data_IF_276631944332
#
_entry.id   IF_276631944332
#
_cell.length_a   1.000
_cell.length_b   1.000
_cell.length_c   1.000
_cell.angle_alpha   90.00
_cell.angle_beta   90.00
_cell.angle_gamma   90.00
#
_symmetry.space_group_name_H-M   'P 1'
#
loop_
_entity.id
_entity.type
_entity.pdbx_description
1 polymer ?
#
# COMPACT_ATOMS: atom_id res chain seq x y z
N UNK A 1 13.08 -39.17 -21.76
CA UNK A 1 13.54 -40.15 -20.94
C UNK A 1 12.62 -39.82 -19.80
N UNK A 2 11.80 -40.71 -18.64
CA UNK A 2 11.22 -40.86 -17.38
C UNK A 2 11.84 -41.34 -16.67
N UNK A 3 13.10 -41.79 -16.71
CA UNK A 3 13.59 -42.45 -16.05
C UNK A 3 14.18 -41.49 -14.37
N UNK A 4 14.29 -40.27 -14.87
CA UNK A 4 14.60 -39.59 -13.93
C UNK A 4 13.55 -38.93 -12.94
N UNK A 5 12.04 -39.36 -13.55
CA UNK A 5 11.05 -38.93 -12.90
C UNK A 5 10.70 -39.75 -12.06
N UNK A 6 10.84 -41.07 -12.13
CA UNK A 6 10.64 -41.76 -11.63
C UNK A 6 11.50 -42.16 -10.30
N UNK A 7 12.70 -42.18 -10.98
CA UNK A 7 13.90 -42.09 -9.50
C UNK A 7 13.20 -40.66 -8.41
N UNK A 8 13.41 -39.58 -8.99
CA UNK A 8 12.93 -38.33 -8.08
C UNK A 8 11.98 -39.14 -7.35
N UNK A 9 10.68 -39.08 -7.49
CA UNK A 9 9.48 -39.91 -7.31
C UNK A 9 9.64 -40.67 -5.92
N UNK A 10 10.68 -41.76 -6.46
CA UNK A 10 11.27 -42.76 -5.15
C UNK A 10 11.79 -42.32 -3.92
N UNK A 11 12.31 -41.02 -3.81
CA UNK A 11 13.09 -40.48 -2.86
C UNK A 11 12.06 -40.53 -2.03
N UNK A 12 12.58 -40.98 -0.93
CA UNK A 12 12.04 -40.54 0.17
C UNK A 12 11.73 -39.12 0.82
N UNK A 13 10.84 -38.62 1.75
CA UNK A 13 10.80 -37.12 2.30
C UNK A 13 11.50 -37.12 3.31
N UNK A 14 12.56 -36.00 2.97
CA UNK A 14 13.61 -35.18 3.67
C UNK A 14 13.48 -34.90 5.57
N UNK A 15 11.77 -34.67 5.76
CA UNK A 15 11.30 -35.04 6.97
C UNK A 15 10.40 -35.90 7.44
N UNK A 16 9.05 -35.61 7.02
CA UNK A 16 8.14 -36.91 6.98
C UNK A 16 6.88 -36.01 5.58
N UNK A 17 6.32 -36.50 4.85
CA UNK A 17 5.35 -36.21 3.79
C UNK A 17 4.75 -35.06 4.34
N UNK A 18 3.85 -34.90 5.70
CA UNK A 18 2.96 -33.57 6.20
C UNK A 18 4.30 -32.43 5.91
N UNK A 19 5.49 -32.47 6.77
CA UNK A 19 6.05 -31.26 6.81
C UNK A 19 6.83 -30.87 5.32
N UNK A 20 7.30 -31.81 4.62
CA UNK A 20 7.37 -31.66 3.26
C UNK A 20 6.76 -30.71 2.68
N UNK A 21 5.53 -31.21 2.64
CA UNK A 21 4.53 -30.56 1.79
C UNK A 21 4.07 -29.03 2.11
N UNK A 22 4.32 -29.01 3.59
CA UNK A 22 3.65 -27.71 4.48
C UNK A 22 4.66 -26.54 4.08
N UNK A 23 5.77 -27.34 4.26
CA UNK A 23 7.85 -26.22 3.41
C UNK A 23 7.67 -25.69 2.66
N UNK A 24 7.14 -27.36 1.33
CA UNK A 24 6.73 -26.91 -0.09
C UNK A 24 6.00 -25.52 -0.49
N UNK A 25 4.72 -25.78 0.59
CA UNK A 25 3.64 -24.73 0.50
C UNK A 25 4.57 -23.15 0.56
N UNK A 26 4.99 -23.56 2.07
CA UNK A 26 5.63 -21.83 2.73
C UNK A 26 6.81 -21.39 1.47
N UNK A 27 7.69 -22.48 0.85
CA UNK A 27 8.34 -21.36 -0.21
C UNK A 27 7.82 -21.24 -1.34
N UNK A 28 6.56 -21.60 -1.90
CA UNK A 28 5.56 -21.69 -2.92
C UNK A 28 5.34 -20.19 -3.09
N UNK A 29 4.92 -19.77 -1.55
CA UNK A 29 4.43 -18.78 -1.60
C UNK A 29 4.89 -17.64 -2.58
N UNK A 30 6.13 -17.41 -2.39
CA UNK A 30 6.95 -16.43 -2.82
C UNK A 30 7.03 -16.15 -4.99
N UNK A 31 6.81 -17.99 -5.52
CA UNK A 31 6.36 -17.97 -6.70
C UNK A 31 5.03 -17.45 -6.95
N UNK A 32 4.46 -16.21 -6.23
CA UNK A 32 2.66 -16.08 -6.66
C UNK A 32 2.97 -14.42 -6.16
N UNK A 33 4.11 -14.05 -5.99
CA UNK A 33 4.50 -12.42 -5.82
C UNK A 33 4.31 -11.23 -6.62
N UNK A 34 3.91 -10.69 -6.92
CA UNK A 34 3.53 -9.30 -7.69
C UNK A 34 2.14 -8.87 -7.99
N UNK A 35 1.35 -9.75 -7.84
CA UNK A 35 -0.25 -9.85 -8.31
C UNK A 35 -0.61 -8.17 -7.21
N UNK A 36 -0.22 -8.11 -6.50
CA UNK A 36 -0.34 -6.71 -5.57
C UNK A 36 0.09 -5.51 -5.95
N UNK A 37 1.05 -5.81 -6.87
CA UNK A 37 1.79 -4.26 -7.85
C UNK A 37 0.95 -3.83 -8.40
N UNK A 38 -0.27 -5.13 -9.41
CA UNK A 38 -1.21 -4.37 -9.90
C UNK A 38 -2.49 -3.57 -9.68
N UNK A 39 -2.59 -3.94 -8.24
CA UNK A 39 -3.47 -2.83 -7.60
C UNK A 39 -2.80 -1.19 -7.34
N UNK A 40 -1.89 -1.09 -7.53
CA UNK A 40 -0.85 -0.02 -7.42
C UNK A 40 -1.35 1.11 -8.71
N UNK A 41 -1.79 0.08 -9.82
CA UNK A 41 -2.40 0.97 -11.27
C UNK A 41 -3.50 1.00 -11.33
N UNK A 42 -4.65 0.37 -10.99
CA UNK A 42 -5.52 0.38 -10.86
C UNK A 42 -6.30 1.48 -11.28
N UNK A 43 -6.13 2.72 -11.12
CA UNK A 43 -6.28 3.83 -11.25
C UNK A 43 -6.25 4.74 -12.81
N UNK A 44 -5.18 3.46 -13.24
CA UNK A 44 -4.86 4.04 -14.53
C UNK A 44 -5.30 2.77 -15.49
N UNK A 45 -5.90 1.72 -14.93
CA UNK A 45 -6.75 1.30 -15.80
C UNK A 45 -7.95 1.44 -16.36
N UNK A 46 -8.38 0.76 -17.75
CA UNK A 46 -9.90 1.05 -17.96
C UNK A 46 -10.50 0.02 -16.61
N UNK A 47 -11.77 0.60 -17.03
CA UNK A 47 -13.20 -0.24 -16.12
C UNK A 47 -13.37 -1.63 -16.60
N UNK A 48 -13.27 -2.61 -15.35
CA UNK A 48 -13.47 -4.01 -15.77
C UNK A 48 -12.00 -4.94 -16.18
N UNK A 49 -10.91 -3.94 -16.54
CA UNK A 49 -9.38 -4.74 -16.82
C UNK A 49 -8.97 -5.30 -15.85
N UNK A 50 -8.89 -5.07 -14.14
CA UNK A 50 -8.54 -5.38 -13.38
C UNK A 50 -8.63 -6.71 -12.74
N UNK A 51 -10.00 -7.11 -12.74
CA UNK A 51 -10.81 -8.48 -12.40
C UNK A 51 -10.13 -9.44 -13.66
N UNK A 52 -9.83 -8.56 -14.77
CA UNK A 52 -9.57 -9.83 -16.26
C UNK A 52 -7.85 -10.13 -15.88
N UNK A 53 -6.83 -8.86 -15.30
CA UNK A 53 -5.66 -9.09 -15.15
C UNK A 53 -5.23 -9.84 -13.83
N UNK A 54 -5.75 -9.71 -13.07
CA UNK A 54 -5.71 -11.06 -11.85
C UNK A 54 -6.19 -12.26 -11.95
N UNK A 55 -7.28 -12.63 -13.04
CA UNK A 55 -7.72 -13.92 -13.62
C UNK A 55 -6.69 -14.38 -14.58
N UNK A 56 -6.21 -13.58 -15.42
CA UNK A 56 -5.10 -13.91 -16.41
C UNK A 56 -3.80 -14.67 -15.57
N UNK A 57 -3.12 -13.58 -15.17
CA UNK A 57 -2.03 -13.89 -13.97
C UNK A 57 -2.54 -15.11 -13.58
N UNK A 58 -3.33 -15.10 -12.58
CA UNK A 58 -3.69 -16.36 -11.84
C UNK A 58 -3.91 -17.83 -12.77
N UNK A 59 -4.10 -17.69 -14.13
CA UNK A 59 -4.17 -19.25 -14.77
C UNK A 59 -3.14 -19.32 -15.52
N UNK A 60 -2.18 -18.10 -16.01
CA UNK A 60 -0.51 -18.25 -16.05
C UNK A 60 0.16 -19.30 -15.07
N UNK A 61 0.12 -18.49 -13.90
CA UNK A 61 0.90 -19.16 -12.34
C UNK A 61 0.20 -20.80 -12.15
N UNK A 62 -1.26 -20.80 -12.34
CA UNK A 62 -1.62 -22.41 -11.81
C UNK A 62 -1.21 -23.07 -13.00
N UNK A 63 -0.94 -22.39 -14.10
CA UNK A 63 -0.21 -23.40 -14.96
C UNK A 63 1.36 -23.75 -15.20
N UNK A 64 2.59 -22.83 -15.55
CA UNK A 64 3.30 -22.72 -16.05
C UNK A 64 4.00 -23.20 -14.43
N UNK A 65 3.57 -22.94 -13.32
CA UNK A 65 4.60 -23.28 -12.08
C UNK A 65 4.61 -24.93 -11.43
N UNK A 66 3.72 -25.39 -12.06
CA UNK A 66 3.37 -27.18 -11.93
C UNK A 66 4.05 -27.77 -12.84
N UNK A 67 4.17 -27.31 -14.27
CA UNK A 67 4.56 -27.59 -15.53
C UNK A 67 5.96 -27.31 -15.20
N UNK A 68 6.53 -26.25 -14.75
CA UNK A 68 7.98 -26.05 -14.73
C UNK A 68 8.43 -26.80 -13.45
N UNK A 69 7.73 -27.40 -12.49
CA UNK A 69 8.12 -28.27 -11.58
C UNK A 69 8.47 -29.35 -11.97
N UNK A 70 7.06 -30.09 -12.91
CA UNK A 70 7.11 -31.70 -13.27
C UNK A 70 8.41 -31.56 -14.34
N UNK A 71 8.63 -30.53 -15.19
CA UNK A 71 10.08 -30.30 -15.88
C UNK A 71 10.68 -30.45 -15.16
N UNK A 72 11.24 -29.53 -14.30
CA UNK A 72 12.30 -29.77 -13.27
C UNK A 72 12.73 -31.03 -12.83
N UNK A 73 11.62 -31.69 -11.98
CA UNK A 73 11.85 -33.22 -11.38
C UNK A 73 12.20 -34.62 -12.51
N UNK A 74 11.33 -34.02 -14.33
CA UNK A 74 11.31 -34.69 -15.03
C UNK A 74 12.91 -34.64 -15.57
N UNK A 75 13.59 -34.04 -15.58
CA UNK A 75 14.85 -33.71 -16.44
C UNK A 75 15.96 -33.57 -15.76
N UNK A 76 16.22 -33.30 -14.46
CA UNK A 76 17.06 -33.15 -13.53
C UNK A 76 17.10 -33.96 -11.87
N UNK A 77 18.01 -34.85 -11.59
CA UNK A 77 18.06 -35.32 -10.08
C UNK A 77 17.39 -34.06 -9.13
N UNK A 78 17.18 -34.80 -8.24
CA UNK A 78 16.82 -33.75 -6.81
C UNK A 78 18.60 -33.32 -6.56
N UNK A 79 19.35 -34.22 -6.33
CA UNK A 79 20.83 -33.44 -6.02
C UNK A 79 21.36 -32.59 -7.04
N UNK A 80 21.22 -32.61 -7.90
CA UNK A 80 21.48 -31.97 -8.82
C UNK A 80 20.57 -30.43 -8.57
N UNK A 81 19.12 -30.46 -8.26
CA UNK A 81 18.41 -29.13 -8.72
C UNK A 81 18.82 -28.71 -6.79
N UNK A 82 18.96 -29.20 -5.82
CA UNK A 82 19.71 -28.71 -4.77
C UNK A 82 21.17 -27.99 -4.92
N UNK A 83 21.79 -28.96 -6.01
CA UNK A 83 23.38 -27.64 -5.94
C UNK A 83 23.23 -26.86 -6.60
N UNK A 84 21.84 -26.25 -7.26
CA UNK A 84 22.29 -25.47 -8.15
C UNK A 84 20.42 -24.45 -8.16
N UNK A 85 20.07 -24.23 -7.35
CA UNK A 85 18.86 -24.18 -6.52
C UNK A 85 18.56 -22.47 -6.73
N UNK A 86 19.50 -21.99 -7.06
CA UNK A 86 19.63 -20.54 -7.46
C UNK A 86 19.54 -20.32 -9.29
N UNK A 87 19.41 -21.19 -10.04
CA UNK A 87 19.21 -21.02 -11.46
C UNK A 87 18.44 -22.51 -12.31
N UNK A 88 17.83 -23.05 -11.52
CA UNK A 88 17.68 -24.58 -11.50
C UNK A 88 16.89 -24.31 -13.42
N UNK A 89 16.02 -23.79 -13.60
CA UNK A 89 15.77 -23.20 -14.91
C UNK A 89 16.68 -23.70 -16.01
N UNK A 90 17.63 -22.70 -15.80
CA UNK A 90 18.54 -22.94 -16.79
C UNK A 90 19.61 -24.15 -17.03
N UNK A 91 19.93 -24.93 -16.05
CA UNK A 91 20.23 -26.05 -15.87
C UNK A 91 19.28 -27.29 -16.46
N UNK A 92 17.64 -27.10 -16.39
CA UNK A 92 16.81 -27.96 -17.39
C UNK A 92 17.40 -27.58 -18.54
N UNK A 93 16.96 -26.23 -18.97
CA UNK A 93 17.54 -25.80 -20.58
C UNK A 93 18.46 -26.28 -20.71
N UNK A 94 19.46 -26.49 -20.14
CA UNK A 94 20.48 -26.84 -19.94
C UNK A 94 20.86 -28.71 -20.63
N UNK A 95 20.58 -29.28 -19.89
CA UNK A 95 19.93 -30.47 -19.73
C UNK A 95 19.35 -31.27 -20.97
N UNK A 96 18.49 -30.65 -21.06
CA UNK A 96 17.34 -30.63 -22.44
C UNK A 96 17.76 -29.88 -23.84
N UNK A 97 18.02 -29.32 -23.65
CA UNK A 97 18.38 -28.27 -24.80
C UNK A 97 19.35 -28.30 -25.65
N UNK A 98 20.50 -28.03 -24.66
CA UNK A 98 22.03 -28.07 -24.88
C UNK A 98 22.69 -26.47 -24.02
N UNK A 99 23.35 -25.86 -24.03
CA UNK A 99 24.32 -25.05 -23.83
C UNK A 99 23.32 -23.64 -24.07
N UNK A 100 23.16 -23.66 -25.48
CA UNK A 100 22.15 -22.34 -25.76
C UNK A 100 21.21 -22.06 -25.27
N UNK A 101 20.20 -23.01 -24.98
CA UNK A 101 19.09 -23.19 -24.21
C UNK A 101 19.46 -22.49 -22.65
N UNK A 102 20.42 -23.01 -22.12
CA UNK A 102 20.97 -22.53 -20.83
C UNK A 102 21.17 -21.13 -20.57
N UNK A 103 21.53 -20.43 -21.64
CA UNK A 103 22.59 -19.07 -22.04
C UNK A 103 21.31 -18.33 -22.02
N UNK A 104 20.26 -19.17 -22.90
CA UNK A 104 18.98 -18.02 -23.32
C UNK A 104 18.71 -18.21 -22.00
N UNK A 105 17.99 -18.82 -21.36
CA UNK A 105 17.18 -18.98 -20.38
C UNK A 105 17.38 -17.64 -18.97
N UNK A 106 18.99 -18.38 -19.02
CA UNK A 106 20.12 -17.54 -18.26
C UNK A 106 19.56 -16.23 -18.30
N UNK A 107 19.92 -15.85 -19.57
CA UNK A 107 19.01 -13.80 -20.27
C UNK A 107 18.07 -13.73 -19.95
N UNK A 108 17.23 -14.54 -20.64
CA UNK A 108 15.85 -13.90 -20.24
C UNK A 108 15.34 -14.13 -18.40
N UNK A 109 15.40 -14.78 -17.61
CA UNK A 109 15.89 -14.86 -16.20
C UNK A 109 16.36 -13.24 -15.77
N UNK A 110 17.63 -12.76 -16.23
CA UNK A 110 18.08 -11.68 -15.84
C UNK A 110 17.19 -10.68 -16.47
N UNK A 111 16.87 -10.66 -17.24
CA UNK A 111 16.70 -9.51 -18.17
C UNK A 111 14.84 -9.34 -17.42
N UNK A 112 13.81 -10.15 -16.70
CA UNK A 112 12.50 -10.55 -15.92
C UNK A 112 12.96 -10.06 -14.65
N UNK A 113 14.28 -10.46 -14.26
CA UNK A 113 14.38 -10.14 -12.69
C UNK A 113 15.06 -8.72 -12.68
N UNK A 114 15.69 -7.89 -13.44
CA UNK A 114 15.77 -6.68 -13.72
C UNK A 114 14.85 -5.46 -13.73
N UNK A 115 13.35 -6.55 -14.80
CA UNK A 115 12.50 -5.62 -14.57
C UNK A 115 11.51 -5.72 -13.18
N UNK A 116 11.73 -6.33 -12.41
CA UNK A 116 10.89 -6.40 -11.07
C UNK A 116 11.13 -5.54 -10.12
N UNK A 117 12.74 -4.76 -10.37
CA UNK A 117 12.83 -3.89 -9.96
C UNK A 117 13.27 -1.88 -9.39
N UNK A 118 12.56 -2.06 -10.81
CA UNK A 118 12.09 -0.64 -11.41
C UNK A 118 10.49 -0.43 -10.20
N UNK A 119 9.76 -0.98 -9.86
CA UNK A 119 8.53 -0.60 -9.49
C UNK A 119 8.60 -0.42 -7.85
N UNK A 120 8.94 1.09 -7.33
CA UNK A 120 8.71 1.23 -6.01
C UNK A 120 8.64 2.61 -5.32
N UNK A 121 7.53 2.86 -5.07
CA UNK A 121 7.04 4.58 -4.93
C UNK A 121 6.94 4.84 -3.47
N UNK A 122 7.80 6.49 -3.07
CA UNK A 122 7.77 6.79 -1.46
C UNK A 122 7.79 8.41 -1.80
N UNK A 123 7.83 8.53 -0.32
CA UNK A 123 7.06 10.09 -0.06
C UNK A 123 7.48 11.54 -0.79
N UNK A 124 6.54 12.48 -0.81
CA UNK A 124 6.50 14.00 -1.87
C UNK A 124 7.63 14.39 -1.21
N UNK A 125 8.92 14.54 -0.77
CA UNK A 125 10.23 14.98 -0.57
C UNK A 125 10.96 14.19 -1.78
N UNK A 126 10.38 13.06 -1.95
CA UNK A 126 11.75 12.47 -3.16
C UNK A 126 11.33 12.42 -4.57
N UNK A 127 9.76 13.05 -4.51
CA UNK A 127 9.54 13.70 -5.95
C UNK A 127 9.93 15.05 -6.38
N UNK A 128 11.01 14.98 -6.14
CA UNK A 128 12.03 15.80 -7.20
C UNK A 128 12.06 15.01 -8.36
N UNK A 129 11.19 16.22 -9.42
CA UNK A 129 11.40 15.73 -10.62
C UNK A 129 12.87 16.48 -11.40
N UNK A 130 13.32 15.50 -12.14
CA UNK A 130 14.47 16.35 -12.96
C UNK A 130 13.97 16.96 -14.01
N UNK A 131 14.27 18.20 -14.36
CA UNK A 131 13.81 18.52 -15.26
C UNK A 131 13.89 18.61 -16.85
N UNK A 132 14.87 17.42 -16.77
CA UNK A 132 15.28 17.28 -17.97
C UNK A 132 15.45 15.33 -18.37
N UNK A 133 14.76 14.87 -17.32
CA UNK A 133 14.63 13.17 -17.34
C UNK A 133 13.09 12.75 -17.25
N UNK A 134 12.54 14.18 -16.36
CA UNK A 134 10.94 14.13 -15.55
C UNK A 134 11.52 12.56 -14.59
N UNK A 135 12.05 12.49 -14.35
CA UNK A 135 12.85 11.05 -13.40
C UNK A 135 12.84 11.71 -12.08
N UNK A 136 12.68 10.75 -11.09
CA UNK A 136 12.80 11.10 -9.28
C UNK A 136 14.17 10.71 -9.10
N UNK A 137 15.19 11.28 -9.40
CA UNK A 137 16.51 10.67 -8.78
C UNK A 137 16.76 10.47 -7.37
N UNK A 138 15.89 10.78 -6.33
CA UNK A 138 15.89 10.43 -5.01
C UNK A 138 15.48 9.17 -4.30
N UNK A 139 14.42 8.98 -5.36
CA UNK A 139 13.47 7.79 -5.21
C UNK A 139 14.52 6.57 -5.58
N UNK A 140 15.11 7.06 -6.80
CA UNK A 140 15.98 5.65 -7.46
C UNK A 140 17.00 5.63 -6.42
N UNK A 141 17.76 6.32 -6.19
CA UNK A 141 19.32 6.34 -5.26
C UNK A 141 19.32 5.92 -4.42
N UNK A 142 18.14 6.32 -3.69
CA UNK A 142 17.19 5.67 -2.15
C UNK A 142 17.30 4.12 -1.89
N UNK A 143 16.56 4.29 -3.20
CA UNK A 143 15.74 2.74 -3.50
C UNK A 143 17.36 2.11 -3.28
N UNK A 144 18.63 1.85 -4.32
CA UNK A 144 19.54 1.44 -4.96
C UNK A 144 20.10 1.64 -3.17
N UNK A 145 20.83 2.27 -2.85
CA UNK A 145 21.07 2.44 -1.19
C UNK A 145 20.40 1.55 -0.15
N UNK A 146 19.24 1.49 -0.39
CA UNK A 146 18.62 0.21 0.90
C UNK A 146 19.15 -0.76 0.53
N UNK A 147 18.49 -1.19 -0.91
CA UNK A 147 18.54 -2.44 -1.38
C UNK A 147 20.16 -3.11 -1.75
N UNK A 148 21.26 -2.00 -1.59
CA UNK A 148 22.65 -2.40 -1.63
C UNK A 148 23.11 -2.78 -0.01
N UNK A 149 23.03 -2.06 0.71
CA UNK A 149 22.74 -2.03 2.39
C UNK A 149 22.50 -3.47 2.79
N UNK A 150 21.16 -3.99 2.29
CA UNK A 150 20.54 -5.27 2.62
C UNK A 150 20.94 -6.68 2.05
N UNK A 151 21.26 -6.34 0.73
CA UNK A 151 22.26 -7.20 -0.30
C UNK A 151 24.21 -7.42 0.57
N UNK A 152 24.56 -6.44 1.42
CA UNK A 152 25.93 -6.08 1.86
C UNK A 152 25.76 -7.18 2.89
N UNK A 153 24.45 -6.48 4.16
CA UNK A 153 24.42 -7.02 5.42
C UNK A 153 24.15 -8.64 5.57
N UNK A 154 23.37 -9.19 4.28
CA UNK A 154 23.16 -10.30 4.26
C UNK A 154 24.39 -11.56 3.51
N UNK A 155 25.73 -10.51 3.19
CA UNK A 155 26.71 -10.91 2.84
C UNK A 155 26.42 -11.88 1.80
N UNK A 156 25.59 -11.15 0.61
CA UNK A 156 25.60 -12.18 -0.76
C UNK A 156 24.71 -13.06 -0.52
N UNK A 157 24.05 -13.62 0.64
CA UNK A 157 23.32 -15.00 0.92
C UNK A 157 21.54 -14.79 0.41
N UNK A 158 21.58 -15.05 -0.96
CA UNK A 158 20.44 -14.89 -1.87
C UNK A 158 19.04 -15.51 -0.81
N UNK A 159 19.45 -16.81 -0.05
CA UNK A 159 18.62 -17.80 0.24
C UNK A 159 17.89 -16.97 1.82
N UNK A 160 18.65 -15.83 2.40
CA UNK A 160 18.31 -15.05 3.22
C UNK A 160 17.81 -13.86 2.69
N UNK A 161 18.18 -13.44 2.29
CA UNK A 161 17.52 -12.11 0.80
C UNK A 161 16.15 -12.52 0.91
N UNK A 162 15.53 -14.04 0.06
CA UNK A 162 14.67 -14.49 -0.50
C UNK A 162 13.29 -14.55 1.01
N UNK A 163 14.42 -15.16 1.83
CA UNK A 163 13.74 -15.64 2.87
C UNK A 163 12.61 -14.07 3.80
N UNK A 164 13.71 -13.03 3.98
CA UNK A 164 13.35 -12.02 4.46
C UNK A 164 11.73 -10.79 4.09
N UNK A 165 12.37 -11.59 2.09
CA UNK A 165 11.26 -10.95 1.14
C UNK A 165 10.15 -11.84 1.40
N UNK A 166 9.93 -13.17 1.44
CA UNK A 166 8.55 -13.75 2.16
C UNK A 166 8.14 -13.12 3.34
N UNK A 167 8.67 -12.68 4.14
CA UNK A 167 7.92 -12.64 5.74
C UNK A 167 7.58 -11.64 5.33
N UNK A 168 8.16 -9.89 4.64
CA UNK A 168 7.58 -8.61 4.63
C UNK A 168 6.78 -8.99 3.63
N UNK A 169 6.46 -9.79 2.17
CA UNK A 169 5.21 -9.37 1.48
C UNK A 169 4.14 -10.41 2.44
N UNK A 170 4.11 -11.64 2.89
CA UNK A 170 3.03 -12.25 4.21
C UNK A 170 2.92 -11.41 4.85
N UNK A 171 3.63 -10.65 5.64
CA UNK A 171 2.78 -9.77 6.65
C UNK A 171 1.95 -8.76 5.75
N UNK A 172 2.35 -7.90 4.62
CA UNK A 172 1.80 -6.97 3.82
C UNK A 172 0.05 -7.42 3.37
N UNK A 173 0.90 -8.61 2.86
CA UNK A 173 -0.86 -9.43 2.41
C UNK A 173 -1.52 -9.55 3.36
N UNK A 174 -1.30 -9.57 4.70
CA UNK A 174 -2.17 -10.30 6.15
C UNK A 174 -2.22 -8.69 6.29
N UNK A 175 -2.01 -7.78 6.42
CA UNK A 175 -2.69 -6.56 6.37
C UNK A 175 -3.73 -6.26 5.23
N UNK A 176 -3.26 -6.44 4.07
CA UNK A 176 -4.47 -6.04 3.13
C UNK A 176 -5.93 -7.28 3.75
N UNK A 177 -5.68 -8.15 4.00
CA UNK A 177 -6.80 -8.99 4.53
C UNK A 177 -7.85 -8.91 5.55
N UNK A 178 -6.66 -8.26 6.55
CA UNK A 178 -7.20 -7.20 7.96
C UNK A 178 -7.77 -6.02 7.58
N UNK A 179 -7.42 -4.93 6.83
CA UNK A 179 -8.12 -3.81 5.88
C UNK A 179 -9.16 -4.13 5.27
N UNK A 180 -9.51 -5.56 4.56
CA UNK A 180 -10.89 -6.06 3.80
C UNK A 180 -11.07 -6.16 5.09
N UNK A 181 -11.46 -6.86 6.09
CA UNK A 181 -11.84 -7.35 7.19
C UNK A 181 -12.25 -6.08 8.68
N UNK A 182 -12.02 -4.99 8.34
CA UNK A 182 -11.91 -3.55 8.85
C UNK A 182 -13.02 -2.71 8.01
N UNK A 183 -12.78 -3.20 6.83
CA UNK A 183 -13.65 -2.24 6.30
C UNK A 183 -15.15 -3.08 5.88
N UNK A 184 -15.50 -4.01 6.32
CA UNK A 184 -16.56 -4.92 5.95
C UNK A 184 -17.45 -4.87 7.11
N UNK A 185 -16.14 -4.42 8.12
CA UNK A 185 -16.74 -4.06 10.13
C UNK A 185 -17.55 -2.99 9.88
N UNK A 186 -16.53 -1.95 9.61
CA UNK A 186 -16.73 -0.69 10.13
C UNK A 186 -17.44 0.31 8.70
N UNK A 187 -17.30 -0.31 6.94
CA UNK A 187 -17.67 0.70 5.66
C UNK A 187 -18.82 -0.46 5.65
N UNK A 188 -19.88 -1.12 5.97
CA UNK A 188 -20.84 -1.81 5.29
C UNK A 188 -21.06 -1.47 4.05
N UNK A 189 -21.91 -0.19 4.00
CA UNK A 189 -22.62 0.55 3.14
C UNK A 189 -21.85 1.45 2.26
N UNK A 190 -20.55 1.13 2.36
CA UNK A 190 -19.55 1.37 0.79
C UNK A 190 -20.20 0.73 -0.52
N UNK A 191 -20.43 1.29 -1.84
CA UNK A 191 -20.80 0.34 -2.84
C UNK A 191 -19.42 0.01 -3.18
N UNK A 192 -19.64 -1.06 -3.67
CA UNK A 192 -18.34 -2.23 -3.95
C UNK A 192 -19.13 -2.93 -5.22
N UNK A 193 -18.04 -2.61 -6.38
CA UNK A 193 -17.94 -3.54 -7.43
C UNK A 193 -18.02 -5.21 -7.27
N UNK A 194 -17.19 -5.18 -6.53
CA UNK A 194 -16.62 -7.02 -6.37
C UNK A 194 -17.18 -7.13 -4.69
N UNK A 195 -17.58 -8.31 -4.42
CA UNK A 195 -17.90 -8.45 -2.94
C UNK A 195 -17.40 -9.71 -3.09
N UNK A 196 -16.14 -10.03 -2.06
CA UNK A 196 -16.08 -11.77 -1.42
C UNK A 196 -16.52 -11.73 -0.38
N UNK A 197 -16.70 -13.65 0.05
CA UNK A 197 -16.95 -13.59 0.92
C UNK A 197 -16.71 -13.48 2.51
N UNK A 198 -17.32 -13.68 3.62
CA UNK A 198 -16.21 -13.72 4.63
C UNK A 198 -15.56 -14.90 5.48
N UNK A 199 -15.87 -16.16 4.54
CA UNK A 199 -14.98 -17.18 5.20
C UNK A 199 -13.99 -16.92 4.01
N UNK A 200 -13.83 -16.72 2.59
CA UNK A 200 -12.73 -16.64 1.49
C UNK A 200 -11.93 -15.75 2.38
N UNK A 201 -11.91 -14.71 2.56
CA UNK A 201 -10.93 -13.77 3.44
C UNK A 201 -10.57 -14.52 5.17
N UNK A 202 -11.22 -15.00 5.78
CA UNK A 202 -10.45 -15.76 6.85
C UNK A 202 -9.70 -17.02 6.53
N UNK A 203 -10.40 -17.90 5.03
CA UNK A 203 -9.20 -18.71 5.04
C UNK A 203 -8.08 -18.28 4.65
N UNK A 204 -7.78 -16.88 3.65
CA UNK A 204 -7.20 -16.62 3.14
C UNK A 204 -5.73 -16.26 3.99
N UNK A 205 -6.46 -15.17 5.09
CA UNK A 205 -5.98 -14.90 5.77
C UNK A 205 -5.20 -16.01 6.38
N UNK A 206 -5.82 -17.42 6.98
CA UNK A 206 -5.04 -18.50 7.66
C UNK A 206 -4.14 -18.99 6.96
N UNK A 207 -4.34 -18.69 5.91
CA UNK A 207 -2.95 -19.53 4.99
C UNK A 207 -2.19 -18.82 4.74
N UNK A 208 -2.43 -17.30 5.00
CA UNK A 208 -1.38 -16.22 5.02
C UNK A 208 -0.11 -16.64 6.03
N UNK A 209 -1.00 -16.91 7.03
CA UNK A 209 -0.43 -16.64 8.63
C UNK A 209 0.34 -18.09 8.84
N UNK A 210 -0.02 -19.13 8.37
CA UNK A 210 0.26 -20.69 7.94
C UNK A 210 1.94 -20.49 6.92
N UNK A 211 1.65 -19.68 5.94
CA UNK A 211 2.70 -19.53 5.15
C UNK A 211 3.86 -18.95 6.17
N UNK A 212 3.49 -17.53 6.41
CA UNK A 212 4.18 -16.87 7.29
C UNK A 212 5.28 -17.65 8.90
N UNK A 213 4.27 -17.95 9.40
CA UNK A 213 5.01 -19.06 10.20
C UNK A 213 5.63 -19.84 9.76
N UNK A 214 6.00 -20.56 8.80
CA UNK A 214 6.69 -21.80 7.68
C UNK A 214 7.70 -21.20 7.63
N UNK A 215 7.84 -20.04 7.33
CA UNK A 215 8.69 -19.05 6.91
C UNK A 215 9.92 -18.57 7.51
N UNK A 216 9.39 -18.49 8.92
CA UNK A 216 9.69 -17.78 10.04
C UNK A 216 10.26 -19.32 10.48
N UNK A 217 9.91 -20.49 10.69
CA UNK A 217 10.55 -21.59 11.14
C UNK A 217 11.62 -22.08 10.31
N UNK A 218 11.63 -21.76 9.04
CA UNK A 218 12.49 -22.48 7.77
C UNK A 218 13.71 -21.88 8.42
N UNK A 219 13.90 -20.62 8.66
CA UNK A 219 14.75 -20.03 8.60
C UNK A 219 14.68 -18.49 9.46
N UNK A 220 14.99 -19.19 10.99
CA UNK A 220 14.39 -18.08 12.19
C UNK A 220 15.86 -16.90 12.09
N UNK A 221 16.88 -16.51 11.30
CA UNK A 221 17.43 -15.26 11.45
C UNK A 221 17.04 -14.57 10.40
N UNK A 222 16.12 -14.81 9.38
CA UNK A 222 15.44 -14.18 8.39
C UNK A 222 14.69 -13.06 9.27
N UNK A 223 14.03 -13.23 11.16
CA UNK A 223 13.35 -12.60 11.39
C UNK A 223 13.89 -10.95 12.01
N UNK A 224 15.16 -11.48 12.05
CA UNK A 224 16.31 -10.17 12.95
C UNK A 224 16.30 -9.46 11.62
N UNK A 225 16.78 -9.85 10.27
CA UNK A 225 17.43 -9.02 9.49
C UNK A 225 15.81 -7.61 8.99
N UNK A 226 14.44 -8.66 9.02
CA UNK A 226 12.93 -8.20 8.75
C UNK A 226 12.86 -6.86 10.15
N UNK A 227 12.92 -7.19 11.27
CA UNK A 227 12.72 -6.56 12.68
C UNK A 227 13.78 -5.21 11.71
N UNK A 228 14.83 -5.36 12.12
CA UNK A 228 15.77 -4.20 11.99
C UNK A 228 14.98 -3.04 10.90
N UNK A 229 14.63 -3.76 9.86
CA UNK A 229 14.17 -2.98 8.48
C UNK A 229 12.95 -2.37 8.90
N UNK A 230 12.31 -3.13 9.33
CA UNK A 230 10.81 -2.66 9.75
C UNK A 230 10.80 -1.95 10.50
N UNK A 231 11.82 -1.98 11.78
CA UNK A 231 11.70 -0.88 12.95
C UNK A 231 12.17 0.29 12.60
N UNK A 232 13.51 0.42 11.94
CA UNK A 232 13.93 1.70 11.01
C UNK A 232 13.03 2.36 10.24
N UNK A 233 11.97 1.49 9.64
CA UNK A 233 11.00 1.99 8.52
C UNK A 233 10.05 2.72 9.47
N UNK A 234 9.31 1.79 10.15
CA UNK A 234 8.23 1.90 11.18
C UNK A 234 8.38 3.15 11.78
N UNK A 235 9.69 3.86 12.60
CA UNK A 235 10.38 5.01 12.83
C UNK A 235 10.41 5.71 12.06
N UNK A 236 10.74 5.91 11.06
CA UNK A 236 10.75 6.96 9.91
C UNK A 236 9.37 7.60 10.48
N UNK A 237 8.31 6.60 9.70
CA UNK A 237 6.73 6.81 9.27
C UNK A 237 6.42 7.23 10.66
N UNK A 238 6.47 6.68 11.75
CA UNK A 238 6.29 7.30 13.04
C UNK A 238 6.38 8.59 13.58
N UNK A 239 8.13 9.29 13.15
CA UNK A 239 8.56 10.86 13.19
C UNK A 239 7.46 11.51 12.14
N UNK A 240 7.46 10.80 11.14
CA UNK A 240 6.28 11.73 10.50
C UNK A 240 5.30 12.04 10.84
N UNK A 241 4.52 10.99 11.35
CA UNK A 241 3.02 11.16 12.07
C UNK A 241 3.27 12.25 13.24
N UNK A 242 4.26 11.99 14.22
CA UNK A 242 4.61 12.94 14.84
C UNK A 242 5.46 14.32 15.12
N UNK A 243 5.92 14.34 13.91
CA UNK A 243 6.26 15.45 13.22
C UNK A 243 5.96 16.65 14.24
N UNK A 244 4.83 17.00 14.16
CA UNK A 244 4.03 18.51 14.50
C UNK A 244 4.57 18.41 16.12
N UNK A 245 4.34 17.24 16.57
CA UNK A 245 4.64 17.27 18.36
C UNK A 245 5.99 17.29 18.58
N UNK A 246 6.70 16.60 17.92
CA UNK A 246 8.51 17.17 17.95
C UNK A 246 8.82 18.25 17.53
N UNK A 247 8.37 19.05 16.52
CA UNK A 247 9.12 20.24 16.08
C UNK A 247 7.91 21.30 17.66
N UNK A 248 6.91 20.94 17.95
CA UNK A 248 6.59 21.81 19.26
C UNK A 248 7.24 21.88 20.18
N UNK A 249 7.74 20.49 20.80
CA UNK A 249 8.90 20.47 21.56
C UNK A 249 10.19 20.73 21.60
N UNK A 250 10.71 20.73 20.47
CA UNK A 250 11.72 21.15 19.67
C UNK A 250 11.86 22.95 20.21
N UNK A 251 10.75 23.85 19.44
CA UNK A 251 10.66 24.95 20.21
C UNK A 251 10.27 25.23 21.17
N UNK A 252 9.98 24.54 22.10
CA UNK A 252 10.08 24.27 23.81
C UNK A 252 11.70 24.22 24.36
N UNK A 253 12.27 24.21 23.84
CA UNK A 253 13.98 23.55 23.91
C UNK A 253 14.55 24.76 23.74
N UNK A 254 14.35 25.18 22.23
CA UNK A 254 14.84 26.54 21.81
C UNK A 254 14.58 27.57 22.22
N UNK A 255 13.45 27.67 22.62
CA UNK A 255 13.34 28.96 23.61
C UNK A 255 13.95 29.83 24.75
N UNK A 256 14.20 31.31 24.35
CA UNK A 256 15.06 31.76 25.02
C UNK A 256 16.51 31.39 24.77
N UNK A 257 17.23 30.99 24.14
CA UNK A 257 18.37 30.55 23.32
C UNK A 257 18.40 31.61 21.82
N UNK A 258 19.88 31.86 21.85
CA UNK A 258 20.52 32.28 20.22
C UNK A 258 19.57 31.56 19.15
N UNK A 259 19.34 30.68 18.88
CA UNK A 259 19.42 29.76 18.02
C UNK A 259 17.95 29.86 17.58
N UNK A 260 16.86 30.12 18.61
CA UNK A 260 15.40 30.73 18.02
C UNK A 260 14.84 31.67 16.79
N UNK A 261 16.19 32.78 16.95
CA UNK A 261 16.20 33.52 16.31
C UNK A 261 16.40 32.86 14.46
N UNK A 262 17.05 31.79 14.65
CA UNK A 262 17.18 31.28 13.09
C UNK A 262 16.06 30.11 13.24
N UNK A 263 16.81 29.09 14.04
CA UNK A 263 15.75 27.54 13.58
C UNK A 263 14.50 28.31 14.43
N UNK A 264 14.22 28.34 15.50
CA UNK A 264 13.25 28.94 15.95
C UNK A 264 12.24 29.71 14.92
N UNK A 265 12.26 30.32 14.39
CA UNK A 265 11.88 31.08 13.23
C UNK A 265 11.33 29.89 12.03
N UNK A 266 12.63 30.12 11.61
CA UNK A 266 11.91 28.47 10.60
C UNK A 266 11.00 27.48 11.01
N UNK A 267 11.26 26.95 12.33
CA UNK A 267 10.35 26.01 12.55
C UNK A 267 8.82 26.54 13.09
N UNK A 268 8.55 27.40 13.46
CA UNK A 268 7.49 27.96 13.25
C UNK A 268 6.93 28.37 11.91
N UNK A 269 7.84 28.85 10.77
CA UNK A 269 7.34 28.89 9.62
C UNK A 269 6.54 27.42 9.12
N UNK A 270 7.28 26.27 9.50
CA UNK A 270 7.20 25.18 8.81
C UNK A 270 5.90 24.71 9.64
N UNK A 271 5.62 24.50 11.26
CA UNK A 271 4.20 24.24 12.08
C UNK A 271 3.42 25.35 10.99
N UNK A 272 3.38 26.34 10.83
CA UNK A 272 2.25 27.54 10.01
C UNK A 272 1.71 26.86 9.15
N UNK A 273 2.81 26.64 8.43
CA UNK A 273 2.58 25.98 7.12
C UNK A 273 1.75 25.16 7.07
N UNK A 274 1.78 24.14 7.93
CA UNK A 274 1.34 22.60 8.22
C UNK A 274 0.03 23.23 8.54
N UNK A 275 -0.29 23.73 9.71
CA UNK A 275 -1.57 23.86 10.42
C UNK A 275 -2.53 25.34 9.75
N UNK A 276 -2.31 25.98 8.80
CA UNK A 276 -2.49 26.85 7.52
C UNK A 276 -4.06 26.04 6.54
N UNK A 277 -3.11 24.85 6.20
CA UNK A 277 -4.13 24.08 5.28
C UNK A 277 -5.28 23.80 5.60
N UNK A 278 -6.35 24.24 4.80
CA UNK A 278 -7.55 24.03 5.15
C UNK A 278 -8.04 22.83 4.80
N UNK A 279 -9.25 22.60 5.38
CA UNK A 279 -9.68 21.49 5.34
C UNK A 279 -11.21 21.26 4.93
N UNK A 280 -11.67 20.31 3.92
CA UNK A 280 -13.43 20.66 3.47
C UNK A 280 -13.87 19.41 3.98
N UNK A 281 -14.96 19.32 4.16
CA UNK A 281 -16.17 18.65 4.33
C UNK A 281 -17.25 18.66 3.93
N UNK A 282 -17.90 17.95 3.24
CA UNK A 282 -18.98 18.15 2.40
C UNK A 282 -20.22 17.69 2.99
N UNK A 283 -21.35 18.61 3.40
CA UNK A 283 -22.15 18.11 4.56
C UNK A 283 -23.95 18.02 3.44
N UNK A 284 -24.54 16.82 3.23
CA UNK A 284 -25.62 16.65 2.31
C UNK A 284 -26.84 17.33 3.34
N UNK A 285 -27.06 17.27 4.63
CA UNK A 285 -28.13 17.62 5.64
C UNK A 285 -27.28 18.75 6.91
N UNK A 286 -28.45 19.29 7.45
CA UNK A 286 -27.92 20.14 8.85
C UNK A 286 -27.84 19.39 9.85
N UNK A 287 -27.61 18.00 9.88
CA UNK A 287 -27.49 17.07 11.19
C UNK A 287 -26.56 17.55 11.74
N UNK A 288 -26.24 17.73 13.30
CA UNK A 288 -25.65 18.41 13.97
C UNK A 288 -24.78 17.48 14.59
N UNK A 289 -25.23 16.19 14.79
CA UNK A 289 -24.57 15.03 15.24
C UNK A 289 -23.88 14.71 14.20
N UNK A 290 -23.82 14.52 12.82
CA UNK A 290 -22.68 14.27 11.66
C UNK A 290 -22.07 15.53 11.52
N UNK A 291 -22.25 16.48 11.60
CA UNK A 291 -21.90 17.81 11.50
C UNK A 291 -20.46 17.79 12.74
N UNK A 292 -20.69 17.44 14.15
CA UNK A 292 -20.32 17.27 14.79
C UNK A 292 -19.15 15.91 14.87
N UNK A 293 -19.89 15.13 14.42
CA UNK A 293 -18.69 14.11 13.95
C UNK A 293 -17.18 14.10 13.14
N UNK A 294 -17.93 14.77 12.17
CA UNK A 294 -16.92 15.14 11.14
C UNK A 294 -15.75 16.50 11.47
N UNK A 295 -16.38 17.47 12.43
CA UNK A 295 -15.00 18.11 13.41
C UNK A 295 -14.15 17.79 14.59
N UNK A 296 -15.22 16.64 14.96
CA UNK A 296 -14.16 16.13 16.43
C UNK A 296 -12.99 14.94 15.22
N UNK A 297 -13.33 14.25 14.18
CA UNK A 297 -12.01 13.64 13.28
C UNK A 297 -11.39 14.42 12.81
N UNK A 298 -11.61 15.77 12.54
CA UNK A 298 -10.79 16.23 11.86
C UNK A 298 -9.88 16.94 12.91
N UNK A 299 -10.14 17.24 14.09
CA UNK A 299 -9.43 17.84 15.27
C UNK A 299 -8.81 16.60 15.63
N UNK A 300 -9.24 15.50 15.78
CA UNK A 300 -8.22 14.25 16.32
C UNK A 300 -7.35 13.46 15.47
N UNK A 301 -7.14 13.85 14.05
CA UNK A 301 -6.61 13.20 13.00
C UNK A 301 -6.00 14.25 11.62
N UNK A 302 -6.18 15.57 11.93
CA UNK A 302 -5.81 16.38 11.18
C UNK A 302 -5.29 17.53 11.56
N UNK A 303 -4.03 17.97 10.95
CA UNK A 303 -3.09 18.86 11.32
C UNK A 303 -3.23 20.00 11.10
N UNK A 304 -4.66 21.06 10.96
CA UNK A 304 -5.31 21.83 10.77
C UNK A 304 -5.99 22.59 11.85
N UNK A 305 -5.90 23.91 11.65
CA UNK A 305 -7.11 25.07 12.33
C UNK A 305 -8.18 25.95 11.74
N UNK A 306 -8.20 24.87 10.45
CA UNK A 306 -9.35 25.70 9.71
C UNK A 306 -9.77 24.58 8.79
N UNK A 307 -11.09 24.55 9.14
CA UNK A 307 -11.98 23.60 8.52
C UNK A 307 -13.08 24.67 7.69
N UNK A 308 -13.39 23.98 6.35
CA UNK A 308 -14.58 24.39 5.82
C UNK A 308 -15.81 23.71 5.48
N UNK A 309 -17.11 23.95 5.96
CA UNK A 309 -18.06 23.00 5.55
C UNK A 309 -18.65 23.33 4.52
N UNK A 310 -18.43 22.86 3.54
CA UNK A 310 -19.35 22.61 1.68
C UNK A 310 -20.74 22.69 2.09
N UNK A 311 -21.68 22.74 1.27
CA UNK A 311 -22.97 22.22 0.92
C UNK A 311 -22.72 22.79 -0.72
N UNK A 312 -23.41 22.00 -1.23
CA UNK A 312 -23.93 21.69 -2.61
C UNK A 312 -25.37 21.71 -3.04
N UNK A 313 -25.61 22.63 -3.64
CA UNK A 313 -27.15 22.80 -3.79
C UNK A 313 -27.56 23.16 -4.92
N UNK A 314 -28.90 22.71 -5.66
CA UNK A 314 -29.30 23.08 -6.93
C UNK A 314 -30.33 24.44 -6.82
N UNK A 315 -31.01 24.53 -5.85
CA UNK A 315 -32.26 25.45 -6.02
C UNK A 315 -31.82 26.13 -4.41
N UNK A 316 -31.96 27.56 -3.97
CA UNK A 316 -31.75 28.36 -2.71
C UNK A 316 -32.44 27.11 -1.78
N UNK A 317 -33.49 26.88 -1.99
CA UNK A 317 -34.73 26.02 -1.51
C UNK A 317 -33.68 24.73 -1.10
N UNK A 318 -33.39 24.14 -1.50
CA UNK A 318 -32.74 22.81 -0.86
C UNK A 318 -31.55 23.66 0.05
N UNK A 319 -31.20 24.98 0.05
CA UNK A 319 -30.20 24.78 1.40
C UNK A 319 -30.66 24.58 3.08
N UNK A 320 -30.10 23.62 3.76
CA UNK A 320 -31.06 23.22 4.73
C UNK A 320 -31.05 24.44 5.97
N UNK A 321 -32.18 24.88 6.14
CA UNK A 321 -32.28 26.47 7.13
C UNK A 321 -31.47 26.35 8.37
N UNK A 322 -31.38 25.18 9.03
CA UNK A 322 -30.34 25.05 10.06
C UNK A 322 -29.21 25.05 9.80
N UNK A 323 -28.68 25.04 9.01
CA UNK A 323 -26.91 24.35 8.21
C UNK A 323 -26.25 25.87 8.96
N UNK A 324 -26.50 27.16 8.72
CA UNK A 324 -25.81 27.76 9.12
C UNK A 324 -25.68 28.24 10.90
N UNK A 325 -26.94 28.03 11.68
CA UNK A 325 -26.87 27.85 13.00
C UNK A 325 -26.21 27.09 13.05
N UNK A 326 -26.32 25.87 12.85
CA UNK A 326 -25.47 24.69 13.20
C UNK A 326 -23.76 24.73 13.23
N UNK A 327 -23.52 25.29 12.31
CA UNK A 327 -22.01 26.01 11.90
C UNK A 327 -21.61 26.91 12.71
N UNK A 328 -22.39 27.70 13.09
CA UNK A 328 -22.02 28.85 13.91
C UNK A 328 -21.91 28.33 15.39
N UNK A 329 -22.58 27.34 15.45
CA UNK A 329 -22.86 26.59 17.24
C UNK A 329 -21.31 25.78 17.50
N UNK A 330 -21.34 25.01 15.84
CA UNK A 330 -19.56 24.22 15.96
C UNK A 330 -18.65 25.16 16.07
N UNK A 331 -18.39 26.13 15.65
CA UNK A 331 -17.40 27.02 15.79
C UNK A 331 -16.58 28.06 16.50
N UNK A 332 -18.31 28.19 17.47
CA UNK A 332 -17.94 28.75 19.14
C UNK A 332 -18.02 27.61 19.80
N UNK A 333 -18.18 26.47 19.87
CA UNK A 333 -17.95 25.08 20.45
C UNK A 333 -16.22 24.56 20.74
N UNK A 334 -15.86 25.08 19.20
CA UNK A 334 -14.51 24.83 19.23
C UNK A 334 -13.26 25.63 18.57
N UNK A 335 -12.93 26.54 19.73
CA UNK A 335 -12.27 27.80 19.37
C UNK A 335 -11.02 27.78 18.58
N UNK A 336 -10.69 26.66 18.68
CA UNK A 336 -9.28 25.79 18.19
C UNK A 336 -9.04 25.46 17.11
N UNK A 337 -10.31 25.80 16.09
CA UNK A 337 -10.35 25.29 14.84
C UNK A 337 -11.51 26.24 14.17
N UNK A 338 -11.44 26.92 13.35
CA UNK A 338 -11.99 27.98 12.68
C UNK A 338 -12.72 26.97 11.55
N UNK A 339 -14.24 27.20 11.85
CA UNK A 339 -15.10 26.80 11.12
C UNK A 339 -15.75 27.70 9.65
N UNK A 340 -15.83 27.03 8.72
CA UNK A 340 -16.67 28.58 8.42
C UNK A 340 -17.38 27.29 7.23
N UNK A 341 -18.79 27.90 6.61
CA UNK A 341 -19.58 27.69 5.59
C UNK A 341 -19.12 27.91 4.41
N UNK A 342 -20.07 27.21 3.47
CA UNK A 342 -19.37 27.72 2.16
C UNK A 342 -20.60 26.88 1.08
N UNK A 343 -21.47 27.46 0.75
CA UNK A 343 -22.27 27.00 -0.35
C UNK A 343 -21.99 27.03 -1.60
N UNK A 344 -22.75 25.77 -2.27
CA UNK A 344 -21.91 25.71 -3.75
C UNK A 344 -22.74 25.37 -4.86
N UNK A 345 -23.45 26.30 -5.65
CA UNK A 345 -24.39 26.56 -6.78
C UNK A 345 -24.20 24.98 -7.68
N UNK A 346 -24.37 24.14 -7.90
CA UNK A 346 -23.91 23.44 -8.68
C UNK A 346 -25.40 22.21 -9.17
N UNK A 347 -25.82 21.80 -10.08
CA UNK A 347 -26.76 20.48 -10.39
C UNK A 347 -26.48 19.43 -9.66
N UNK A 348 -25.39 19.17 -8.79
CA UNK A 348 -25.28 17.87 -8.18
C UNK A 348 -23.90 17.82 -7.53
N UNK A 349 -23.73 17.17 -6.29
CA UNK A 349 -22.65 16.69 -6.38
C UNK A 349 -21.69 15.26 -6.91
N UNK A 350 -20.60 15.92 -7.80
CA UNK A 350 -19.96 15.35 -9.23
C UNK A 350 -18.77 15.50 -8.62
N UNK A 351 -17.57 14.61 -9.26
CA UNK A 351 -16.13 14.74 -9.12
C UNK A 351 -15.90 16.06 -9.78
N UNK A 352 -16.51 16.77 -10.90
CA UNK A 352 -16.21 17.84 -11.43
C UNK A 352 -16.26 18.83 -10.27
N UNK A 353 -17.11 19.08 -9.71
CA UNK A 353 -17.59 20.06 -8.69
C UNK A 353 -16.52 19.92 -7.78
N UNK A 354 -15.81 18.97 -7.81
CA UNK A 354 -14.34 18.69 -6.31
C UNK A 354 -13.94 19.52 -6.52
N UNK A 355 -13.42 18.81 -8.12
CA UNK A 355 -12.05 19.49 -8.69
C UNK A 355 -12.05 20.53 -9.20
N UNK A 356 -13.22 21.49 -9.31
CA UNK A 356 -13.57 22.77 -9.75
C UNK A 356 -12.93 23.35 -8.48
N UNK A 357 -13.65 23.13 -6.87
CA UNK A 357 -13.72 23.26 -5.60
C UNK A 357 -11.95 23.48 -5.26
N UNK A 358 -11.30 22.20 -5.39
CA UNK A 358 -10.21 21.86 -4.83
C UNK A 358 -9.29 23.18 -6.10
N UNK A 359 -9.64 23.39 -7.21
CA UNK A 359 -8.63 24.23 -7.54
C UNK A 359 -8.83 26.03 -7.04
N UNK A 360 -10.15 26.27 -6.78
CA UNK A 360 -10.84 27.78 -6.54
C UNK A 360 -10.25 27.77 -4.44
N UNK A 361 -10.23 26.24 -4.02
CA UNK A 361 -10.47 26.68 -2.66
C UNK A 361 -8.57 26.74 -2.40
N UNK A 362 -7.99 26.23 -3.24
CA UNK A 362 -6.37 25.50 -3.23
C UNK A 362 -6.23 24.84 -2.09
N UNK A 363 -7.51 23.91 -2.05
CA UNK A 363 -7.23 22.57 -0.98
C UNK A 363 -7.06 21.28 -2.05
N UNK A 364 -6.11 20.68 -1.65
CA UNK A 364 -6.02 18.94 -2.71
C UNK A 364 -7.13 18.19 -2.19
N UNK A 365 -7.92 17.58 -3.13
CA UNK A 365 -8.35 16.75 -2.80
C UNK A 365 -8.37 15.21 -1.90
N UNK A 366 -7.24 15.70 -1.08
CA UNK A 366 -7.01 14.39 -0.17
C UNK A 366 -7.24 15.45 1.62
N UNK A 367 -7.65 16.55 1.08
CA UNK A 367 -8.31 16.78 2.50
C UNK A 367 -9.48 17.52 2.29
N UNK A 368 -10.15 16.83 1.02
CA UNK A 368 -11.58 16.95 1.52
C UNK A 368 -12.43 15.54 1.84
N UNK A 369 -13.07 15.88 2.57
CA UNK A 369 -14.01 14.45 3.28
C UNK A 369 -15.50 14.90 3.25
N UNK A 370 -16.05 13.25 3.14
CA UNK A 370 -17.06 13.20 2.72
C UNK A 370 -17.72 12.00 3.72
N UNK A 371 -18.90 12.09 4.21
CA UNK A 371 -19.75 10.77 5.04
C UNK A 371 -19.78 9.70 4.18
N UNK A 372 -19.64 8.47 4.51
CA UNK A 372 -20.15 7.48 3.93
C UNK A 372 -20.98 6.93 2.66
N UNK A 373 -20.53 7.16 1.71
CA UNK A 373 -21.59 7.13 0.73
C UNK A 373 -22.16 5.69 0.78
N UNK A 374 -23.50 5.64 0.31
CA UNK A 374 -24.42 4.44 0.29
C UNK A 374 -24.66 3.99 -1.13
N UNK A 375 -25.30 2.95 -1.58
CA UNK A 375 -25.49 2.20 -2.86
C UNK A 375 -25.86 3.31 -3.45
N UNK A 376 -26.69 4.21 -3.78
CA UNK A 376 -26.89 5.59 -4.75
C UNK A 376 -26.21 6.83 -4.73
N UNK A 377 -24.55 6.07 -4.77
CA UNK A 377 -24.11 7.31 -4.79
C UNK A 377 -23.53 7.97 -6.41
N UNK A 378 -23.91 8.98 -6.42
CA UNK A 378 -23.91 9.49 -8.10
C UNK A 378 -22.70 8.96 -9.36
N UNK A 379 -21.07 8.86 -8.78
CA UNK A 379 -20.54 8.86 -9.37
C UNK A 379 -19.21 7.47 -8.70
N UNK A 380 -18.50 6.85 -9.05
CA UNK A 380 -17.85 6.06 -8.25
C UNK A 380 -16.65 6.63 -7.70
N UNK A 381 -16.40 6.34 -6.35
CA UNK A 381 -15.42 6.90 -5.24
C UNK A 381 -14.25 7.63 -6.05
N UNK A 382 -13.66 6.42 -6.94
CA UNK A 382 -12.30 6.78 -7.08
C UNK A 382 -12.09 8.01 -8.45
N UNK A 383 -13.35 8.38 -9.01
CA UNK A 383 -13.16 9.61 -9.72
C UNK A 383 -12.85 10.87 -8.93
N UNK A 384 -13.52 10.90 -7.25
CA UNK A 384 -12.88 12.05 -6.85
C UNK A 384 -11.83 12.24 -6.43
N UNK A 385 -10.86 11.64 -6.81
CA UNK A 385 -9.16 12.06 -7.11
C UNK A 385 -8.33 11.93 -6.25
N UNK A 386 -8.62 10.67 -4.53
CA UNK A 386 -8.15 10.96 -3.19
C UNK A 386 -9.36 11.63 -2.02
N UNK A 387 -10.29 11.87 -2.55
CA UNK A 387 -11.07 12.23 -1.54
C UNK A 387 -11.20 11.43 -0.10
N UNK A 388 -11.29 11.42 1.15
CA UNK A 388 -11.14 10.83 2.67
C UNK A 388 -12.67 10.48 2.63
N UNK A 389 -12.98 9.92 3.83
CA UNK A 389 -14.03 8.98 3.87
C UNK A 389 -13.91 9.64 5.84
N UNK A 390 -14.84 9.75 6.43
CA UNK A 390 -14.15 10.26 7.97
C UNK A 390 -15.59 9.69 9.09
N UNK A 391 -17.11 9.98 8.49
CA UNK A 391 -17.95 9.55 9.12
C UNK A 391 -19.22 8.65 8.56
N UNK A 392 -19.56 7.60 9.32
CA UNK A 392 -20.46 6.73 8.85
C UNK A 392 -21.97 7.34 8.22
#
# INVERSE_FOLDING_TARGET
>A
DWSTLVDNWSTPPINNVVSDIYFGYCSGLLGVTGFETSANYIEEQKDGVFPKTLRNMWIAVAIFNPLLGLLSLGTVSIPQIVANSNYVLAEVGGVTGGQWLNILVSADATLVLCGSVLTSCLPQFLLYKNPLTGTEPIIIIGFFCITSSLFIIVDGAVETLAGVYAISFLSVMGLFAIGNILLKYKRDRLPRDEKVSWISVLLGLGFMIAGWIGNVIYNPDNIKYFAIYFSVTLSIVLVMFTRTRILKVVLYFLANTFLDRYIGKWIRSQVRKINKQHVVFFAKSDDLEMLNKAVLYVRENELTERMKICHVYRTEEEIPPRLVHHVEILDEMYPKLRIDLVTVHAEGFTARVVHTLAEKLHVPQNFMFISCPGENFPEKIAKYGGMRIVTH
#
